data_IF_029341589847
#
_entry.id   IF_029341589847
#
_cell.length_a   1.000
_cell.length_b   1.000
_cell.length_c   1.000
_cell.angle_alpha   90.00
_cell.angle_beta   90.00
_cell.angle_gamma   90.00
#
_symmetry.space_group_name_H-M   'P 1'
#
loop_
_entity.id
_entity.type
_entity.pdbx_description
1 polymer ?
#
# COMPACT_ATOMS: atom_id res chain seq x y z
N UNK A 1 -14.49 -20.56 12.88
CA UNK A 1 -13.81 -19.46 11.94
C UNK A 1 -14.85 -19.19 10.62
N UNK A 2 -15.10 -18.15 10.22
CA UNK A 2 -15.89 -17.91 8.85
C UNK A 2 -14.77 -18.22 7.91
N UNK A 3 -15.04 -18.65 6.90
CA UNK A 3 -14.40 -18.69 5.41
C UNK A 3 -14.36 -17.17 5.04
N UNK A 4 -12.69 -16.50 5.17
CA UNK A 4 -12.87 -15.10 4.37
C UNK A 4 -12.87 -15.54 2.91
N UNK A 5 -14.01 -14.70 2.54
CA UNK A 5 -14.17 -15.19 1.02
C UNK A 5 -12.80 -14.34 -0.30
N UNK A 6 -12.17 -15.36 -0.84
CA UNK A 6 -11.14 -14.97 -1.75
C UNK A 6 -11.86 -13.85 -2.54
N UNK A 7 -12.96 -13.36 -2.65
CA UNK A 7 -13.36 -12.64 -3.99
C UNK A 7 -13.60 -11.37 -3.14
N UNK A 8 -13.55 -10.85 -1.60
CA UNK A 8 -13.51 -9.73 -1.18
C UNK A 8 -12.03 -8.99 -0.87
N UNK A 9 -11.14 -10.01 -0.89
CA UNK A 9 -10.02 -9.62 -0.55
C UNK A 9 -9.28 -8.83 -1.99
N UNK A 10 -9.21 -9.30 -3.30
CA UNK A 10 -8.86 -8.95 -4.49
C UNK A 10 -9.80 -7.55 -4.87
N UNK A 11 -11.23 -7.43 -4.29
CA UNK A 11 -11.59 -6.83 -4.36
C UNK A 11 -11.74 -5.30 -4.40
N UNK A 12 -11.24 -5.42 -2.50
CA UNK A 12 -10.52 -4.41 -1.63
C UNK A 12 -9.42 -3.89 -2.12
N UNK A 13 -8.30 -5.53 -2.45
CA UNK A 13 -7.17 -4.49 -3.20
C UNK A 13 -7.19 -3.75 -4.24
N UNK A 14 -8.31 -4.07 -5.18
CA UNK A 14 -8.31 -3.47 -6.59
C UNK A 14 -9.02 -2.06 -5.73
N UNK A 15 -9.66 -1.58 -5.35
CA UNK A 15 -10.32 -0.51 -4.57
C UNK A 15 -9.42 0.54 -4.07
N UNK A 16 -8.65 0.01 -3.02
CA UNK A 16 -7.28 0.58 -2.92
C UNK A 16 -5.98 0.78 -3.83
N UNK A 17 -5.99 0.13 -5.01
CA UNK A 17 -5.23 0.41 -6.03
C UNK A 17 -5.79 1.72 -6.51
N UNK A 18 -7.03 1.75 -6.82
CA UNK A 18 -8.24 2.92 -7.83
C UNK A 18 -7.92 4.24 -7.01
N UNK A 19 -7.82 3.72 -5.70
CA UNK A 19 -7.38 5.34 -4.93
C UNK A 19 -6.16 5.83 -4.81
N UNK A 20 -5.00 4.65 -4.90
CA UNK A 20 -3.34 4.83 -4.76
C UNK A 20 -3.57 5.59 -6.10
N UNK A 21 -3.99 5.15 -7.18
CA UNK A 21 -3.35 5.55 -8.69
C UNK A 21 -4.30 7.14 -9.15
N UNK A 22 -5.36 7.43 -8.02
CA UNK A 22 -5.84 8.80 -8.35
C UNK A 22 -4.76 9.49 -7.16
N UNK A 23 -4.80 9.17 -6.14
CA UNK A 23 -3.80 10.01 -5.19
C UNK A 23 -2.23 10.41 -5.80
N UNK A 24 -2.00 9.37 -6.37
CA UNK A 24 -0.43 9.44 -7.40
C UNK A 24 -0.33 10.38 -8.33
N UNK A 25 -1.04 10.47 -9.30
CA UNK A 25 -1.46 10.89 -10.49
C UNK A 25 -1.84 12.50 -10.21
N UNK A 26 -2.86 12.58 -9.06
CA UNK A 26 -2.87 14.09 -8.53
C UNK A 26 -1.33 14.66 -7.80
N UNK A 27 -0.65 13.80 -7.13
CA UNK A 27 0.52 14.32 -6.61
C UNK A 27 1.56 14.62 -7.89
N UNK A 28 1.83 13.61 -9.02
CA UNK A 28 2.74 14.17 -10.26
C UNK A 28 2.39 15.44 -10.71
N UNK A 29 0.75 15.58 -10.56
CA UNK A 29 0.00 16.86 -11.20
C UNK A 29 0.28 18.23 -10.64
N UNK A 30 0.54 18.10 -9.09
CA UNK A 30 0.84 19.40 -8.12
C UNK A 30 2.64 19.09 -8.10
N UNK A 31 3.23 18.09 -8.25
CA UNK A 31 4.94 18.29 -8.66
C UNK A 31 5.09 18.98 -9.34
N UNK A 32 4.07 19.80 -10.53
CA UNK A 32 4.29 20.20 -11.70
C UNK A 32 3.51 21.54 -11.49
N UNK A 33 2.74 21.86 -10.37
CA UNK A 33 2.20 23.36 -10.26
C UNK A 33 1.10 23.73 -9.28
N UNK A 34 1.12 22.55 -8.30
CA UNK A 34 0.76 23.18 -7.14
C UNK A 34 0.98 23.41 -5.94
N UNK A 35 1.02 24.52 -5.60
CA UNK A 35 1.26 25.11 -4.10
C UNK A 35 0.38 24.97 -2.89
N UNK A 36 0.37 23.33 -2.28
CA UNK A 36 0.13 23.49 -0.88
C UNK A 36 0.98 23.40 0.00
N UNK A 37 2.14 24.14 -0.55
CA UNK A 37 2.90 24.79 0.18
C UNK A 37 2.81 26.01 1.17
N UNK A 38 2.02 25.55 2.62
CA UNK A 38 2.24 26.31 3.66
C UNK A 38 3.86 25.80 4.28
N UNK A 39 4.57 25.80 4.12
CA UNK A 39 5.61 25.24 4.71
C UNK A 39 6.65 24.42 3.95
N UNK A 40 7.00 24.84 2.72
CA UNK A 40 8.54 23.89 2.17
C UNK A 40 8.57 22.48 1.75
N UNK A 41 8.06 22.13 2.36
CA UNK A 41 8.13 20.23 1.50
C UNK A 41 7.67 19.87 0.51
N UNK A 42 7.82 20.03 -0.89
CA UNK A 42 7.35 18.86 -1.65
C UNK A 42 7.57 17.55 -1.75
N UNK A 43 6.59 16.80 -1.06
CA UNK A 43 6.79 15.96 -0.41
C UNK A 43 6.35 14.98 -1.91
N UNK A 44 7.00 14.12 -2.54
CA UNK A 44 7.37 13.03 -3.74
C UNK A 44 6.50 12.50 -2.66
N UNK A 45 5.83 11.28 -4.66
CA UNK A 45 5.28 10.72 -4.58
C UNK A 45 6.26 8.92 -3.56
N UNK A 46 7.65 9.11 -4.39
CA UNK A 46 8.31 8.16 -3.54
C UNK A 46 8.95 7.58 -1.80
N UNK A 47 8.89 9.25 -1.12
CA UNK A 47 8.53 9.52 0.33
C UNK A 47 6.84 9.26 0.40
N UNK A 48 6.07 9.18 0.09
CA UNK A 48 5.04 9.01 0.66
C UNK A 48 4.85 7.29 0.49
N UNK A 49 5.27 6.39 -0.84
CA UNK A 49 5.20 4.85 -0.93
C UNK A 49 5.99 4.33 0.44
N UNK A 50 7.52 5.53 0.83
CA UNK A 50 8.59 4.70 1.83
C UNK A 50 8.09 5.10 3.13
N UNK A 51 7.27 6.06 3.47
CA UNK A 51 6.53 5.85 4.58
C UNK A 51 5.38 5.12 4.99
N UNK A 52 4.57 5.19 3.85
CA UNK A 52 3.45 3.59 3.74
C UNK A 52 4.50 2.74 4.15
N UNK A 53 4.93 2.12 3.45
CA UNK A 53 5.90 0.88 3.46
C UNK A 53 7.07 0.64 4.89
N UNK A 54 7.61 1.74 5.78
CA UNK A 54 7.95 1.68 6.82
C UNK A 54 6.98 1.87 7.68
N UNK A 55 5.47 2.67 7.53
CA UNK A 55 4.89 1.49 8.57
C UNK A 55 4.56 0.62 8.44
N UNK A 56 4.21 -0.03 7.24
CA UNK A 56 3.39 -1.48 7.44
C UNK A 56 4.68 -2.66 7.74
N UNK A 57 6.15 -2.45 7.47
CA UNK A 57 7.24 -2.91 8.57
C UNK A 57 7.01 -3.03 9.75
N UNK A 58 7.28 -1.52 10.47
CA UNK A 58 6.81 -1.35 11.60
C UNK A 58 5.66 -1.64 12.16
N UNK A 59 4.72 -2.12 11.62
CA UNK A 59 3.59 -3.06 12.21
C UNK A 59 3.40 -4.24 12.13
N UNK A 60 4.05 -4.71 11.04
CA UNK A 60 4.42 -6.15 10.72
C UNK A 60 6.08 -6.90 11.93
N UNK A 61 6.82 -5.90 12.47
CA UNK A 61 7.43 -6.27 13.09
C UNK A 61 7.44 -6.25 14.86
N UNK A 62 6.59 -5.26 14.61
CA UNK A 62 5.69 -5.04 16.49
C UNK A 62 4.65 -6.48 16.57
N UNK A 63 4.60 -7.17 15.35
CA UNK A 63 3.54 -8.45 15.34
C UNK A 63 4.61 -9.54 15.67
N UNK A 64 5.48 -9.45 15.44
CA UNK A 64 6.79 -10.36 14.78
C UNK A 64 7.00 -11.12 13.70
N UNK A 65 5.44 -10.41 13.10
CA UNK A 65 5.19 -11.38 11.49
C UNK A 65 6.24 -11.05 10.54
N UNK A 66 7.51 -12.13 10.38
CA UNK A 66 8.30 -11.78 9.82
C UNK A 66 7.97 -12.84 7.90
N UNK A 67 6.62 -13.33 8.04
CA UNK A 67 5.93 -13.50 6.56
C UNK A 67 5.48 -12.24 6.14
N UNK A 68 5.13 -11.39 6.75
CA UNK A 68 4.27 -10.66 6.42
C UNK A 68 5.62 -9.28 5.95
N UNK A 69 6.81 -9.43 6.28
CA UNK A 69 7.79 -8.67 5.93
C UNK A 69 8.55 -8.82 4.76
N UNK A 70 8.51 -10.49 4.58
CA UNK A 70 8.94 -11.14 3.55
C UNK A 70 8.29 -10.98 2.32
N UNK A 71 7.21 -10.98 2.33
CA UNK A 71 5.96 -10.66 1.63
C UNK A 71 5.74 -8.82 1.47
N UNK A 72 6.00 -8.32 2.32
CA UNK A 72 6.47 -6.85 1.65
C UNK A 72 7.29 -6.41 0.79
N UNK A 73 8.20 -7.02 1.19
CA UNK A 73 10.03 -7.18 0.30
C UNK A 73 9.67 -7.38 -1.14
N UNK A 74 8.99 -8.85 -0.76
CA UNK A 74 9.04 -9.32 -2.30
C UNK A 74 8.53 -8.66 -3.20
N UNK A 75 7.29 -8.30 -2.96
CA UNK A 75 6.38 -8.08 -3.94
C UNK A 75 5.98 -6.28 -3.92
N UNK A 76 6.79 -5.32 -2.76
CA UNK A 76 6.55 -3.94 -2.57
C UNK A 76 8.08 -3.01 -2.70
N UNK A 77 9.22 -3.43 -2.73
CA UNK A 77 10.17 -3.21 -2.95
C UNK A 77 10.97 -3.37 -4.30
N UNK A 78 10.90 -2.83 -5.41
CA UNK A 78 12.20 -2.76 -6.52
C UNK A 78 13.70 -2.75 -5.65
N UNK A 79 14.51 -3.82 -6.25
CA UNK A 79 15.46 -3.85 -5.40
C UNK A 79 16.75 -3.17 -6.75
N UNK A 80 16.22 -3.27 -7.88
CA UNK A 80 17.10 -2.55 -9.03
C UNK A 80 17.00 -1.02 -8.46
N UNK A 81 15.28 -0.26 -8.43
CA UNK A 81 15.41 0.91 -8.13
C UNK A 81 15.66 1.45 -6.72
N UNK A 82 15.92 0.44 -5.97
CA UNK A 82 16.04 0.52 -4.13
C UNK A 82 14.93 1.47 -3.84
N UNK A 83 13.74 1.16 -4.20
CA UNK A 83 12.66 2.38 -4.02
C UNK A 83 11.39 1.28 -3.92
N UNK A 84 10.18 1.64 -2.65
CA UNK A 84 9.13 0.90 -2.38
C UNK A 84 7.84 1.65 -3.45
N UNK A 85 7.29 0.47 -4.21
CA UNK A 85 6.00 0.48 -5.33
C UNK A 85 5.29 -0.11 -4.55
N UNK A 86 3.93 0.61 -4.46
CA UNK A 86 3.01 0.43 -3.85
C UNK A 86 1.49 0.00 -4.95
N UNK A 87 1.80 0.36 -6.18
CA UNK A 87 1.09 -0.27 -6.52
C UNK A 87 1.34 -1.72 -7.33
N UNK A 88 2.88 -1.83 -6.88
CA UNK A 88 3.48 -3.25 -7.33
C UNK A 88 2.99 -4.27 -6.25
N UNK A 89 2.84 -3.81 -4.50
CA UNK A 89 2.33 -4.59 -3.91
C UNK A 89 0.88 -4.60 -3.79
N UNK A 90 0.34 -3.68 -4.37
CA UNK A 90 -1.29 -3.64 -4.31
C UNK A 90 -1.93 -4.70 -5.56
N UNK A 91 -1.05 -4.25 -6.60
CA UNK A 91 -1.08 -5.76 -7.92
C UNK A 91 -0.29 -6.77 -7.39
N UNK A 92 0.05 -7.42 -6.06
CA UNK A 92 0.33 -8.50 -6.21
C UNK A 92 -0.56 -9.25 -5.16
N UNK A 93 -1.30 -8.16 -4.46
CA UNK A 93 -2.53 -8.65 -3.19
C UNK A 93 -3.84 -9.14 -4.27
N UNK A 94 -4.02 -8.30 -5.60
CA UNK A 94 -4.89 -8.72 -6.50
C UNK A 94 -4.86 -9.83 -7.30
N UNK A 95 -3.92 -10.22 -7.22
CA UNK A 95 -3.22 -11.67 -8.07
C UNK A 95 -2.65 -12.47 -6.91
N UNK A 96 -2.90 -12.48 -5.44
CA UNK A 96 -2.92 -13.75 -4.57
C UNK A 96 -4.42 -14.38 -4.01
N UNK A 97 -5.37 -14.59 -4.83
CA UNK A 97 -6.63 -14.98 -4.17
C UNK A 97 -6.60 -16.54 -4.01
N UNK A 98 -5.51 -17.25 -4.32
CA UNK A 98 -5.27 -18.26 -3.86
C UNK A 98 -4.27 -19.22 -3.50
N UNK A 99 -3.56 -18.11 -2.95
CA UNK A 99 -2.07 -17.96 -1.94
C UNK A 99 -2.10 -18.78 -0.83
N UNK A 100 -1.08 -19.41 -0.25
CA UNK A 100 -0.89 -19.33 0.57
C UNK A 100 -1.68 -19.38 2.04
N UNK A 101 -2.15 -20.26 3.10
CA UNK A 101 -2.94 -19.72 4.29
C UNK A 101 -1.89 -18.74 4.68
N UNK A 102 -0.82 -18.79 5.08
CA UNK A 102 -0.08 -17.65 5.29
C UNK A 102 -0.14 -16.41 4.67
N UNK A 103 0.00 -16.58 3.15
CA UNK A 103 -0.44 -15.23 2.41
C UNK A 103 -1.86 -14.74 2.60
N UNK A 104 -2.70 -15.63 2.60
CA UNK A 104 -3.93 -15.28 2.67
C UNK A 104 -4.14 -14.27 4.24
N UNK A 105 -3.22 -14.95 5.21
CA UNK A 105 -2.96 -13.87 6.52
C UNK A 105 -2.65 -12.34 6.02
N UNK A 106 -1.16 -12.51 5.47
CA UNK A 106 -0.57 -11.28 5.45
C UNK A 106 -1.36 -10.34 4.60
N UNK A 107 -2.12 -10.97 3.21
CA UNK A 107 -2.76 -10.32 2.38
C UNK A 107 -4.18 -9.32 3.49
N UNK A 108 -4.68 -9.83 4.33
CA UNK A 108 -5.54 -9.75 5.40
C UNK A 108 -5.25 -8.39 6.04
N UNK A 109 -3.72 -8.82 6.44
CA UNK A 109 -2.71 -8.15 7.72
C UNK A 109 -3.17 -6.34 6.38
N UNK A 110 -2.16 -6.68 5.45
CA UNK A 110 -1.65 -5.26 4.63
C UNK A 110 -2.89 -4.62 4.29
N UNK A 111 -4.24 -5.11 3.65
CA UNK A 111 -5.69 -4.95 3.33
C UNK A 111 -6.07 -4.33 4.20
N UNK A 112 -6.12 -4.52 5.43
CA UNK A 112 -7.05 -4.20 6.76
C UNK A 112 -5.59 -2.36 7.01
N UNK A 113 -4.94 -2.45 6.74
CA UNK A 113 -3.93 -1.19 7.46
C UNK A 113 -3.54 -0.30 6.15
N UNK A 114 -3.54 -0.86 5.08
CA UNK A 114 -3.75 0.12 3.69
C UNK A 114 -4.66 0.99 3.31
N UNK A 115 -6.19 0.01 3.78
CA UNK A 115 -7.52 0.33 3.97
C UNK A 115 -7.66 1.78 5.04
N UNK A 116 -7.02 1.46 6.12
CA UNK A 116 -7.35 2.29 6.98
C UNK A 116 -6.17 3.51 6.42
N UNK A 117 -5.46 3.46 6.01
CA UNK A 117 -4.54 4.65 5.55
C UNK A 117 -4.90 5.37 4.14
N UNK A 118 -5.15 4.54 2.94
CA UNK A 118 -5.87 5.39 1.85
C UNK A 118 -6.67 5.59 1.57
N UNK A 119 -7.82 5.05 2.50
CA UNK A 119 -8.90 5.62 2.34
C UNK A 119 -9.31 6.92 3.25
N UNK A 120 -8.30 6.93 4.80
CA UNK A 120 -8.26 8.47 5.14
C UNK A 120 -7.59 9.75 4.49
N UNK A 121 -6.35 9.23 3.67
CA UNK A 121 -6.25 10.35 2.61
C UNK A 121 -7.21 11.08 1.52
N UNK A 122 -7.83 9.98 1.30
CA UNK A 122 -9.02 10.14 -0.04
C UNK A 122 -9.68 10.87 0.53
N UNK A 123 -10.25 10.59 1.44
CA UNK A 123 -11.05 11.91 2.47
C UNK A 123 -10.53 13.13 2.53
N UNK A 124 -9.46 13.41 2.73
CA UNK A 124 -9.04 14.15 3.70
C UNK A 124 -8.20 15.47 2.24
N UNK A 125 -8.54 14.95 0.86
CA UNK A 125 -7.80 15.40 -0.54
C UNK A 125 -8.76 14.93 -1.57
N UNK A 126 -10.11 14.61 -1.15
CA UNK A 126 -11.41 14.49 -2.11
C UNK A 126 -12.05 14.82 -1.86
#
# INVERSE_FOLDING_TARGET
>A
MAPSHPGSAASDAQELLDIWQRLSSQHVALATGCACGIGGVTLRLQDFEQDIADYLLAQAERGQRADIVAFLRRHGFDEAAGLWRLDALLGALIDAPDGSAAEAEASDFLLSRLGKTLRSFAKLHG
#
